data_IF_495199098713
#
_entry.id   IF_495199098713
#
_cell.length_a   1.000
_cell.length_b   1.000
_cell.length_c   1.000
_cell.angle_alpha   90.00
_cell.angle_beta   90.00
_cell.angle_gamma   90.00
#
_symmetry.space_group_name_H-M   'P 1'
#
loop_
_entity.id
_entity.type
_entity.pdbx_description
1 polymer ?
#
# COMPACT_ATOMS: atom_id res chain seq x y z
N UNK A 1 25.64 -6.71 -17.79
CA UNK A 1 25.62 -5.62 -17.64
C UNK A 1 24.40 -5.00 -17.37
N UNK A 2 23.34 -5.86 -16.42
CA UNK A 2 22.15 -5.62 -16.48
C UNK A 2 21.31 -5.77 -15.05
N UNK A 3 22.04 -5.38 -14.11
CA UNK A 3 21.56 -6.16 -12.33
C UNK A 3 21.53 -4.91 -11.94
N UNK A 4 21.57 -3.61 -11.63
CA UNK A 4 21.39 -2.23 -11.45
C UNK A 4 19.81 -1.66 -11.87
N UNK A 5 19.54 -2.24 -12.66
CA UNK A 5 18.55 -1.73 -12.95
C UNK A 5 17.42 -2.25 -12.30
N UNK A 6 17.42 -3.94 -11.80
CA UNK A 6 16.55 -4.74 -11.96
C UNK A 6 16.55 -4.50 -9.89
N UNK A 7 17.37 -4.25 -9.10
CA UNK A 7 17.87 -3.82 -7.68
C UNK A 7 16.68 -2.22 -7.34
N UNK A 8 16.99 -1.54 -8.81
CA UNK A 8 16.27 -0.23 -8.66
C UNK A 8 14.53 -0.41 -8.70
N UNK A 9 14.24 -1.24 -9.68
CA UNK A 9 12.70 -1.45 -9.98
C UNK A 9 12.08 -1.89 -8.27
N UNK A 10 12.70 -2.99 -7.89
CA UNK A 10 12.01 -3.79 -6.48
C UNK A 10 12.00 -2.55 -5.56
N UNK A 11 12.87 -1.60 -5.33
CA UNK A 11 13.08 -0.56 -4.32
C UNK A 11 12.06 0.30 -4.30
N UNK A 12 11.72 0.62 -5.87
CA UNK A 12 10.44 1.48 -6.14
C UNK A 12 8.89 0.73 -5.67
N UNK A 13 9.17 -0.73 -6.27
CA UNK A 13 7.64 -1.30 -5.92
C UNK A 13 7.59 -1.50 -4.32
N UNK A 14 8.69 -1.79 -3.37
CA UNK A 14 8.46 -1.68 -1.90
C UNK A 14 8.55 -0.61 -1.73
N UNK A 15 8.48 -0.09 -1.91
CA UNK A 15 8.44 1.79 -1.25
C UNK A 15 6.66 2.16 -1.93
N UNK A 16 6.39 1.79 -2.99
CA UNK A 16 4.79 2.18 -3.64
C UNK A 16 3.93 1.15 -3.00
N UNK A 17 4.62 -0.07 -2.63
CA UNK A 17 3.68 -1.30 -1.72
C UNK A 17 3.65 -0.20 -0.47
N UNK A 18 4.65 -0.18 0.48
CA UNK A 18 4.64 0.22 2.29
C UNK A 18 3.60 1.77 2.03
N UNK A 19 3.72 2.83 0.75
CA UNK A 19 2.47 3.50 1.00
C UNK A 19 1.49 3.49 0.68
N UNK A 20 1.27 2.47 -0.21
CA UNK A 20 -0.06 1.79 -0.29
C UNK A 20 -0.68 1.42 1.11
N UNK A 21 0.12 0.42 1.64
CA UNK A 21 -0.36 -0.12 2.82
C UNK A 21 -0.72 1.31 4.06
N UNK A 22 0.22 2.03 4.20
CA UNK A 22 0.12 3.48 4.87
C UNK A 22 -1.29 4.12 4.68
N UNK A 23 -1.58 4.23 3.67
CA UNK A 23 -2.32 4.81 3.39
C UNK A 23 -3.79 4.11 3.13
N UNK A 24 -4.05 2.82 2.73
CA UNK A 24 -4.84 2.07 3.04
C UNK A 24 -5.52 1.79 4.96
N UNK A 25 -4.74 1.94 5.86
CA UNK A 25 -4.83 1.84 7.65
C UNK A 25 -5.39 3.27 7.42
N UNK A 26 -4.41 4.46 7.46
CA UNK A 26 -5.06 5.61 7.56
C UNK A 26 -6.29 5.46 7.22
N UNK A 27 -6.48 5.61 5.85
CA UNK A 27 -8.42 5.93 5.33
C UNK A 27 -9.35 5.02 6.30
N UNK A 28 -8.72 2.94 6.59
CA UNK A 28 -9.59 2.59 7.58
C UNK A 28 -9.83 3.27 8.94
N UNK A 29 -8.57 4.10 9.63
CA UNK A 29 -8.63 4.54 11.23
C UNK A 29 -9.83 6.27 10.35
N UNK A 30 -9.67 7.09 9.62
CA UNK A 30 -10.49 7.51 9.27
C UNK A 30 -11.73 7.53 9.45
N UNK A 31 -11.96 6.45 8.23
CA UNK A 31 -13.63 6.03 8.75
C UNK A 31 -14.20 5.85 9.76
N UNK A 32 -13.01 5.19 10.34
CA UNK A 32 -13.64 4.53 12.13
C UNK A 32 -14.11 6.07 12.82
N UNK A 33 -12.93 6.97 12.50
CA UNK A 33 -14.03 8.38 12.82
C UNK A 33 -14.21 9.13 12.35
N UNK A 34 -14.64 8.88 11.33
CA UNK A 34 -16.02 9.46 10.28
C UNK A 34 -14.93 10.66 9.35
N UNK A 35 -14.31 10.56 9.92
CA UNK A 35 -13.25 11.78 9.54
C UNK A 35 -13.22 11.83 8.03
N UNK A 36 -14.15 12.09 7.07
CA UNK A 36 -14.07 12.42 6.00
C UNK A 36 -13.05 14.01 5.17
N UNK A 37 -12.45 14.38 6.12
CA UNK A 37 -11.45 15.61 5.85
C UNK A 37 -10.19 14.76 5.42
N UNK A 38 -9.81 14.10 6.29
CA UNK A 38 -8.37 13.10 6.37
C UNK A 38 -8.66 12.00 4.98
N UNK A 39 -9.69 11.77 4.60
CA UNK A 39 -10.00 11.00 3.29
C UNK A 39 -9.74 11.67 2.12
N UNK A 40 -10.36 12.96 2.52
CA UNK A 40 -10.26 13.64 1.02
C UNK A 40 -8.46 14.39 0.59
N UNK A 41 -8.38 14.44 2.11
CA UNK A 41 -6.43 14.80 1.96
C UNK A 41 -5.38 13.77 0.97
N UNK A 42 -6.56 12.28 1.74
CA UNK A 42 -5.65 11.42 1.22
C UNK A 42 -5.76 11.15 -0.50
N UNK A 43 -6.97 12.46 -0.57
CA UNK A 43 -7.10 12.18 -2.13
C UNK A 43 -7.90 11.39 -2.70
N UNK A 44 -8.93 10.40 -1.49
CA UNK A 44 -9.83 9.92 -2.11
C UNK A 44 -11.05 10.80 -2.63
N UNK A 45 -11.68 10.40 -4.13
CA UNK A 45 -13.27 11.17 -4.37
C UNK A 45 -14.27 11.19 -3.64
N UNK A 46 -15.35 12.40 -2.86
CA UNK A 46 -16.59 11.78 -2.47
C UNK A 46 -17.26 10.21 -2.70
N UNK A 47 -17.32 9.54 -4.01
CA UNK A 47 -17.07 8.34 -4.46
C UNK A 47 -16.67 7.38 -3.94
N UNK A 48 -15.46 7.11 -3.79
CA UNK A 48 -14.49 6.16 -3.10
C UNK A 48 -15.16 6.48 -1.93
N UNK A 49 -15.24 7.28 -1.27
CA UNK A 49 -15.37 7.50 0.28
C UNK A 49 -16.45 7.07 0.63
N UNK A 50 -17.80 7.02 -0.32
CA UNK A 50 -19.06 6.77 -0.31
C UNK A 50 -18.99 5.03 0.29
N UNK A 51 -17.96 4.78 -0.98
CA UNK A 51 -17.92 2.99 -1.53
C UNK A 51 -17.17 2.52 -0.08
N UNK A 52 -16.36 2.94 0.28
CA UNK A 52 -15.28 2.91 1.49
C UNK A 52 -15.86 2.59 2.62
N UNK A 53 -17.20 3.29 3.02
CA UNK A 53 -17.83 3.26 3.80
C UNK A 53 -18.71 2.36 4.23
N UNK A 54 -19.78 2.66 2.67
CA UNK A 54 -20.36 0.87 2.72
C UNK A 54 -19.97 -0.34 2.70
N UNK A 55 -18.34 -0.07 2.43
CA UNK A 55 -17.55 -1.87 2.34
C UNK A 55 -17.18 -2.02 3.42
N UNK A 56 -16.90 -0.87 4.60
CA UNK A 56 -16.44 -1.32 6.01
C UNK A 56 -15.10 -0.55 5.50
N UNK A 57 -14.41 -0.15 4.94
CA UNK A 57 -13.28 0.13 4.62
C UNK A 57 -12.09 -0.79 3.44
N UNK A 58 -10.73 -0.49 3.48
CA UNK A 58 -9.98 -1.46 2.79
C UNK A 58 -9.82 -2.75 3.78
N UNK A 59 -10.03 -3.95 2.95
CA UNK A 59 -9.94 -5.22 3.79
C UNK A 59 -8.36 -5.40 4.53
N UNK A 60 -8.33 -6.56 5.48
CA UNK A 60 -7.04 -6.63 6.68
C UNK A 60 -6.21 -8.00 5.24
N UNK A 61 -7.02 -8.46 4.41
CA UNK A 61 -6.17 -9.47 3.33
C UNK A 61 -5.83 -8.48 2.91
N UNK A 62 -6.41 -7.73 2.25
CA UNK A 62 -5.61 -7.05 0.80
C UNK A 62 -4.22 -6.48 1.48
N UNK A 63 -4.34 -5.46 2.89
CA UNK A 63 -3.04 -4.99 3.42
C UNK A 63 -2.45 -6.18 3.48
N UNK A 64 -2.78 -7.27 4.02
CA UNK A 64 -1.58 -8.61 4.38
C UNK A 64 -0.96 -8.91 2.84
N UNK A 65 -1.76 -8.97 1.70
CA UNK A 65 -1.13 -9.09 0.73
C UNK A 65 -0.02 -8.71 0.09
N UNK A 66 0.36 -6.94 0.00
CA UNK A 66 1.05 -6.43 0.10
C UNK A 66 2.16 -6.62 0.66
N UNK A 67 2.03 -6.69 2.14
CA UNK A 67 3.02 -7.09 2.99
C UNK A 67 3.38 -8.11 2.86
N UNK A 68 2.86 -9.69 2.41
CA UNK A 68 3.65 -10.69 1.92
C UNK A 68 4.53 -10.39 0.49
N UNK A 69 3.92 -9.34 -0.95
CA UNK A 69 4.86 -9.43 -1.31
C UNK A 69 5.79 -8.46 -1.29
N UNK A 70 6.01 -7.31 -0.22
CA UNK A 70 7.22 -6.86 0.43
C UNK A 70 8.13 -7.44 0.68
N UNK A 71 7.46 -8.58 1.16
CA UNK A 71 8.74 -9.35 2.05
C UNK A 71 9.19 -10.25 0.80
N UNK A 72 8.27 -10.97 0.17
CA UNK A 72 9.25 -11.46 -1.03
C UNK A 72 10.26 -10.87 -1.90
N UNK A 73 9.89 -9.40 -2.13
CA UNK A 73 11.18 -8.84 -3.00
C UNK A 73 12.10 -8.86 -2.38
N UNK A 74 11.75 -8.25 -1.26
CA UNK A 74 13.24 -8.03 -0.06
C UNK A 74 13.96 -9.50 0.12
N UNK A 75 13.63 -10.78 0.53
CA UNK A 75 13.81 -11.50 0.18
C UNK A 75 14.79 -12.26 -0.65
N UNK A 76 14.10 -11.50 -2.43
CA UNK A 76 14.86 -11.63 -3.50
C UNK A 76 15.92 -10.72 -3.89
N UNK A 77 16.22 -9.96 -3.40
CA UNK A 77 17.31 -9.08 -3.17
C UNK A 77 18.53 -9.67 -2.80
N UNK A 78 18.73 -10.46 -2.27
CA UNK A 78 19.82 -11.03 -1.42
C UNK A 78 20.12 -12.55 -2.62
N UNK A 79 19.45 -12.77 -3.63
CA UNK A 79 19.59 -13.75 -4.62
C UNK A 79 20.26 -13.50 -5.62
N UNK A 80 20.31 -12.77 -6.25
CA UNK A 80 21.47 -11.94 -7.37
C UNK A 80 22.48 -11.02 -6.97
N UNK A 81 22.73 -11.20 -5.46
CA UNK A 81 24.53 -9.90 -5.35
C UNK A 81 25.48 -10.87 -5.44
N UNK A 82 24.99 -12.77 -6.53
CA UNK A 82 26.45 -13.28 -6.43
C UNK A 82 26.58 -13.90 -7.61
#
# INVERSE_FOLDING_TARGET
>A
MTDVTAGSVWQVDIAQLKLANATMRLANQALASDDDAVLSALGFSLAHIRELRRKGGFRSSSIAQNTRTINSLQIKEPAHAH
#
